data_IF_974627824015
#
_entry.id   IF_974627824015
#
_cell.length_a   1.000
_cell.length_b   1.000
_cell.length_c   1.000
_cell.angle_alpha   90.00
_cell.angle_beta   90.00
_cell.angle_gamma   90.00
#
_symmetry.space_group_name_H-M   'P 1'
#
loop_
_entity.id
_entity.type
_entity.pdbx_description
1 polymer ?
#
# COMPACT_ATOMS: atom_id res chain seq x y z
N UNK A 1 -25.54 48.79 35.71
CA UNK A 1 -24.31 48.98 34.30
C UNK A 1 -23.15 47.66 33.93
N UNK A 2 -24.08 46.61 33.66
CA UNK A 2 -23.80 46.20 32.10
C UNK A 2 -22.09 46.29 31.84
N UNK A 3 -21.69 45.36 31.45
CA UNK A 3 -20.90 45.31 29.75
C UNK A 3 -20.18 43.26 30.54
N UNK A 4 -21.54 42.50 30.11
CA UNK A 4 -20.68 41.35 29.81
C UNK A 4 -20.23 41.49 28.68
N UNK A 5 -19.10 40.91 28.07
CA UNK A 5 -18.38 40.87 26.61
C UNK A 5 -18.70 39.21 26.34
N UNK A 6 -19.55 39.26 25.32
CA UNK A 6 -20.41 38.31 24.27
C UNK A 6 -18.60 37.33 24.03
N UNK A 7 -18.41 35.94 24.03
CA UNK A 7 -17.59 35.08 23.31
C UNK A 7 -18.44 34.71 21.41
N UNK A 8 -17.70 35.27 20.95
CA UNK A 8 -18.21 34.90 19.64
C UNK A 8 -17.79 33.19 19.42
N UNK A 9 -18.83 32.48 18.77
CA UNK A 9 -18.65 31.10 18.22
C UNK A 9 -17.47 30.94 17.32
N UNK A 10 -16.56 29.95 17.56
CA UNK A 10 -15.29 29.35 16.32
C UNK A 10 -16.39 28.37 15.78
N UNK A 11 -16.66 28.18 14.09
CA UNK A 11 -16.58 27.77 13.23
C UNK A 11 -16.06 25.94 13.63
N UNK A 12 -16.96 25.17 13.29
CA UNK A 12 -16.54 23.67 13.23
C UNK A 12 -15.28 23.65 11.80
N UNK A 13 -14.15 23.33 12.05
CA UNK A 13 -12.81 23.01 11.10
C UNK A 13 -13.37 22.15 10.62
N UNK A 14 -13.30 21.50 9.45
CA UNK A 14 -13.10 20.57 8.55
C UNK A 14 -12.34 19.37 9.40
N UNK A 15 -12.99 17.94 9.38
CA UNK A 15 -11.95 17.39 9.98
C UNK A 15 -11.77 16.48 8.94
N UNK A 16 -9.92 16.71 8.43
CA UNK A 16 -9.17 15.53 7.66
C UNK A 16 -10.02 14.26 7.30
N UNK A 17 -10.68 13.84 6.08
CA UNK A 17 -10.73 12.25 5.81
C UNK A 17 -9.82 11.74 5.77
N UNK A 18 -9.10 10.59 6.06
CA UNK A 18 -8.14 9.47 6.09
C UNK A 18 -8.55 9.14 5.00
N UNK A 19 -8.36 9.03 3.42
CA UNK A 19 -8.07 8.62 2.46
C UNK A 19 -7.81 7.31 2.46
N UNK A 20 -8.31 6.61 2.68
CA UNK A 20 -8.13 4.93 2.19
C UNK A 20 -8.57 4.82 0.99
N UNK A 21 -7.63 4.12 -0.16
CA UNK A 21 -8.19 4.02 -1.51
C UNK A 21 -8.27 2.51 -1.27
N UNK A 22 -9.04 1.90 -0.92
CA UNK A 22 -9.31 0.75 -1.93
C UNK A 22 -10.82 0.31 -2.57
N UNK A 23 -10.14 -0.56 -3.82
CA UNK A 23 -11.16 -0.81 -4.44
C UNK A 23 -11.23 -2.04 -4.86
N UNK A 24 -12.63 -2.48 -4.38
CA UNK A 24 -13.00 -3.96 -5.27
C UNK A 24 -14.05 -3.60 -6.30
N UNK A 25 -13.45 -3.64 -7.78
CA UNK A 25 -14.98 -4.40 -8.93
C UNK A 25 -15.17 -5.56 -8.81
N UNK A 26 -16.90 -5.57 -8.62
CA UNK A 26 -17.70 -6.66 -8.47
C UNK A 26 -18.65 -6.24 -10.08
N UNK A 27 -18.31 -7.34 -10.79
CA UNK A 27 -19.51 -7.07 -12.23
C UNK A 27 -19.89 -8.74 -11.52
N UNK A 28 -20.95 -8.63 -11.36
CA UNK A 28 -22.29 -9.39 -11.33
C UNK A 28 -23.99 -9.04 -12.07
N UNK A 29 -24.54 -9.54 -12.61
CA UNK A 29 -25.42 -9.40 -12.75
C UNK A 29 -26.77 -8.08 -13.86
N UNK A 30 -26.71 -7.96 -14.49
CA UNK A 30 -27.69 -7.66 -15.52
C UNK A 30 -28.51 -8.51 -16.54
N UNK A 31 -29.42 -8.98 -16.42
CA UNK A 31 -30.41 -9.75 -16.97
C UNK A 31 -30.80 -8.97 -18.24
N UNK A 32 -30.07 -10.09 -19.31
CA UNK A 32 -30.88 -9.01 -20.68
C UNK A 32 -32.18 -9.53 -21.34
N UNK A 33 -33.45 -8.81 -21.13
CA UNK A 33 -34.38 -8.63 -22.14
C UNK A 33 -34.16 -8.70 -23.40
N UNK A 34 -34.81 -9.87 -24.45
CA UNK A 34 -34.65 -10.19 -26.09
C UNK A 34 -35.47 -8.93 -26.83
N UNK A 35 -34.51 -8.06 -27.16
CA UNK A 35 -35.12 -7.22 -28.28
C UNK A 35 -33.99 -6.51 -29.30
N UNK A 36 -32.93 -6.33 -28.80
CA UNK A 36 -32.20 -5.52 -29.88
C UNK A 36 -31.45 -5.92 -30.70
N UNK A 37 -31.45 -5.16 -32.01
CA UNK A 37 -31.10 -6.00 -33.26
C UNK A 37 -29.25 -6.00 -33.30
N UNK A 38 -28.20 -6.32 -33.94
CA UNK A 38 -26.89 -6.85 -33.53
C UNK A 38 -26.15 -5.23 -33.25
N UNK A 39 -25.74 -4.61 -32.14
CA UNK A 39 -24.67 -3.91 -32.07
C UNK A 39 -23.77 -4.13 -32.99
N UNK A 40 -22.74 -3.39 -33.95
CA UNK A 40 -21.62 -3.55 -34.60
C UNK A 40 -20.77 -3.93 -33.54
N UNK A 41 -19.95 -4.31 -32.85
CA UNK A 41 -19.15 -4.47 -32.07
C UNK A 41 -17.92 -3.65 -32.64
N UNK A 42 -17.60 -2.46 -32.63
CA UNK A 42 -16.66 -1.64 -32.85
C UNK A 42 -15.80 -1.28 -30.97
N UNK A 43 -15.06 -2.31 -30.96
CA UNK A 43 -14.27 -2.04 -29.70
C UNK A 43 -13.42 -1.02 -29.84
N UNK A 44 -13.70 0.24 -29.03
CA UNK A 44 -13.26 1.65 -29.48
C UNK A 44 -11.69 1.51 -29.39
N UNK A 45 -10.52 1.93 -31.08
CA UNK A 45 -9.57 2.04 -30.85
C UNK A 45 -8.71 2.35 -30.28
N UNK A 46 -7.72 1.65 -29.32
CA UNK A 46 -7.04 1.46 -28.28
C UNK A 46 -6.77 3.63 -28.28
N UNK A 47 -6.72 3.90 -27.05
CA UNK A 47 -6.46 5.53 -27.36
C UNK A 47 -4.90 5.50 -26.90
N UNK A 48 -3.37 6.09 -27.39
CA UNK A 48 -2.48 6.33 -26.46
C UNK A 48 -2.43 6.33 -25.28
N UNK A 49 -1.99 5.63 -24.42
CA UNK A 49 -1.66 5.96 -23.10
C UNK A 49 -1.14 7.27 -23.15
N UNK A 50 -1.86 7.81 -21.33
CA UNK A 50 -1.24 9.30 -20.89
C UNK A 50 0.40 9.00 -20.91
N UNK A 51 1.64 10.03 -21.54
CA UNK A 51 2.57 10.33 -21.16
C UNK A 51 3.65 9.80 -20.01
N UNK A 52 3.09 9.95 -18.82
CA UNK A 52 3.28 9.61 -17.65
C UNK A 52 3.17 7.95 -17.47
N UNK A 53 2.19 7.26 -17.87
CA UNK A 53 1.76 5.90 -17.85
C UNK A 53 3.02 5.48 -19.13
N UNK A 54 2.96 5.73 -20.28
CA UNK A 54 4.16 5.36 -21.00
C UNK A 54 5.81 5.48 -19.99
N UNK A 55 5.81 6.49 -19.91
CA UNK A 55 7.39 6.63 -18.76
C UNK A 55 7.03 5.59 -17.92
N UNK A 56 6.06 5.36 -17.16
CA UNK A 56 6.46 4.50 -15.76
C UNK A 56 5.87 2.79 -16.40
N UNK A 57 5.67 2.73 -17.46
CA UNK A 57 5.60 1.04 -18.26
C UNK A 57 7.54 1.26 -19.03
N UNK A 58 7.82 1.74 -19.38
CA UNK A 58 9.23 1.79 -19.67
C UNK A 58 10.13 1.85 -18.80
N UNK A 59 9.97 2.66 -17.63
CA UNK A 59 10.28 2.22 -15.88
C UNK A 59 10.67 1.19 -15.31
N UNK A 60 9.04 0.10 -15.65
CA UNK A 60 8.78 -1.05 -14.78
C UNK A 60 9.56 -2.05 -15.31
N UNK A 61 10.37 -2.02 -16.74
CA UNK A 61 10.76 -3.59 -16.99
C UNK A 61 12.55 -3.10 -16.30
N UNK A 62 12.93 -2.29 -15.33
CA UNK A 62 13.92 -1.69 -15.19
C UNK A 62 14.21 -2.09 -14.10
N UNK A 63 13.01 -1.65 -13.02
CA UNK A 63 12.95 -1.99 -11.88
C UNK A 63 12.18 -2.76 -10.89
N UNK A 64 11.77 -3.42 -11.93
CA UNK A 64 11.63 -5.43 -11.48
C UNK A 64 12.03 -5.81 -10.44
N UNK A 65 11.72 -5.72 -8.94
CA UNK A 65 12.65 -7.28 -7.99
C UNK A 65 12.14 -8.18 -8.91
N UNK A 66 13.89 -9.39 -9.19
CA UNK A 66 13.89 -10.37 -9.99
C UNK A 66 13.11 -11.32 -8.73
N UNK A 67 12.36 -12.38 -9.18
CA UNK A 67 12.35 -13.62 -7.99
C UNK A 67 10.75 -13.48 -7.32
N UNK A 68 9.91 -12.38 -7.69
CA UNK A 68 8.53 -12.30 -7.50
C UNK A 68 7.90 -12.21 -8.66
N UNK A 69 7.92 -13.41 -9.59
CA UNK A 69 7.14 -13.13 -10.63
C UNK A 69 5.56 -14.34 -10.72
N UNK A 70 5.95 -15.08 -9.54
CA UNK A 70 4.31 -16.03 -9.32
C UNK A 70 3.69 -15.06 -7.95
N UNK A 71 2.08 -15.35 -7.80
CA UNK A 71 1.42 -14.52 -6.95
C UNK A 71 1.32 -15.38 -5.37
N UNK A 72 2.13 -16.47 -5.45
CA UNK A 72 1.90 -17.38 -4.41
C UNK A 72 3.34 -17.32 -3.88
N UNK A 73 3.35 -16.35 -2.87
CA UNK A 73 5.07 -16.38 -2.42
C UNK A 73 4.84 -16.46 -0.69
N UNK A 74 5.65 -16.44 -0.32
CA UNK A 74 6.13 -16.25 1.29
C UNK A 74 7.01 -15.67 1.75
N UNK A 75 6.23 -14.88 3.44
CA UNK A 75 7.17 -13.98 3.32
C UNK A 75 8.68 -13.93 3.24
N UNK A 76 9.37 -15.38 3.85
CA UNK A 76 10.28 -15.69 3.70
C UNK A 76 11.50 -15.38 1.86
N UNK A 77 10.10 -15.74 1.02
CA UNK A 77 10.31 -14.98 -0.64
C UNK A 77 10.50 -14.19 -0.49
N UNK A 78 9.76 -13.22 -0.03
CA UNK A 78 9.60 -11.60 -0.06
C UNK A 78 11.06 -11.30 0.19
N UNK A 79 11.16 -11.65 1.55
CA UNK A 79 12.42 -10.70 2.63
C UNK A 79 13.80 -11.12 1.78
N UNK A 80 13.85 -12.42 0.96
CA UNK A 80 15.21 -12.84 0.55
C UNK A 80 15.76 -12.25 -0.86
N UNK A 81 14.52 -11.48 -1.19
CA UNK A 81 14.67 -10.65 -2.48
C UNK A 81 14.58 -8.91 -2.01
N UNK A 82 14.15 -8.54 -0.86
CA UNK A 82 14.24 -7.97 -0.62
C UNK A 82 15.44 -6.71 0.34
N UNK A 83 15.97 -7.52 1.25
CA UNK A 83 16.83 -7.51 1.74
C UNK A 83 18.29 -7.55 1.38
N UNK A 84 18.80 -7.74 0.30
CA UNK A 84 19.50 -7.15 -0.45
C UNK A 84 19.89 -6.16 -1.22
N UNK A 85 18.41 -5.45 -1.67
CA UNK A 85 18.31 -3.79 -1.87
C UNK A 85 17.73 -3.35 -0.93
N UNK A 86 17.69 -3.86 0.12
CA UNK A 86 18.05 -2.64 1.66
C UNK A 86 19.67 -2.45 1.77
N UNK A 87 19.74 -3.60 2.19
CA UNK A 87 21.35 -3.39 2.36
C UNK A 87 22.33 -2.46 1.93
N UNK A 88 22.04 -2.30 0.38
CA UNK A 88 22.65 -1.97 -0.69
C UNK A 88 22.47 -0.44 -1.26
N UNK A 89 21.47 -0.39 -0.40
CA UNK A 89 20.97 1.19 -0.55
C UNK A 89 20.73 2.10 0.66
N UNK A 90 21.31 3.20 1.16
CA UNK A 90 21.53 4.00 2.56
C UNK A 90 20.02 4.58 2.52
N UNK A 91 19.70 5.03 1.30
CA UNK A 91 18.23 5.92 1.66
C UNK A 91 17.27 4.79 1.96
N UNK A 92 17.27 3.44 2.31
CA UNK A 92 16.21 2.96 2.44
C UNK A 92 16.56 2.17 3.91
N UNK A 93 15.40 2.84 4.80
CA UNK A 93 15.64 2.02 6.14
C UNK A 93 14.46 1.29 6.29
N UNK A 94 15.17 0.46 7.33
CA UNK A 94 14.13 -1.02 7.20
C UNK A 94 14.06 -1.46 9.01
N UNK A 95 13.06 -1.49 9.93
CA UNK A 95 12.72 -1.61 11.07
C UNK A 95 11.31 -2.92 11.05
N UNK A 96 11.61 -2.90 12.32
CA UNK A 96 10.74 -4.24 12.73
C UNK A 96 9.67 -3.91 13.53
N UNK A 97 7.95 -3.47 13.20
CA UNK A 97 6.82 -2.99 13.94
C UNK A 97 5.85 -3.31 14.72
N UNK A 98 6.39 -4.91 14.58
CA UNK A 98 5.23 -6.03 15.18
C UNK A 98 5.56 -7.20 15.04
N UNK A 99 4.94 -8.50 15.61
CA UNK A 99 4.70 -10.25 14.78
C UNK A 99 3.72 -10.13 14.47
N UNK A 100 3.59 -10.69 13.53
CA UNK A 100 2.21 -11.99 13.83
C UNK A 100 1.39 -12.70 14.65
N UNK A 101 0.65 -13.47 14.73
CA UNK A 101 -0.13 -14.34 15.55
C UNK A 101 0.66 -15.84 15.33
N UNK A 102 1.73 -15.69 14.79
CA UNK A 102 2.92 -16.90 14.92
C UNK A 102 4.24 -16.31 14.94
N UNK A 103 4.51 -15.33 15.15
CA UNK A 103 5.68 -14.76 16.17
C UNK A 103 6.44 -14.14 14.56
N UNK A 104 6.43 -14.28 13.05
CA UNK A 104 6.72 -13.87 11.78
C UNK A 104 7.13 -12.21 12.42
N UNK A 105 8.01 -11.53 11.31
CA UNK A 105 8.52 -10.16 12.01
C UNK A 105 7.54 -9.32 11.02
N UNK A 106 6.66 -8.39 11.26
CA UNK A 106 6.04 -7.43 10.48
C UNK A 106 7.53 -6.10 10.05
N UNK A 107 7.68 -5.55 9.55
CA UNK A 107 8.43 -4.84 8.81
C UNK A 107 7.74 -3.65 7.94
N UNK A 108 8.70 -2.79 8.07
CA UNK A 108 8.17 -0.90 7.52
C UNK A 108 9.81 -1.04 7.25
N UNK A 109 9.56 -0.58 5.41
CA UNK A 109 10.47 0.36 5.15
C UNK A 109 10.51 1.32 5.05
N UNK A 110 11.00 2.71 5.07
CA UNK A 110 11.39 3.60 5.06
C UNK A 110 12.22 4.62 3.93
N UNK A 111 11.49 5.90 3.56
CA UNK A 111 12.39 6.37 2.31
C UNK A 111 12.51 8.05 2.63
N UNK A 112 12.99 8.78 2.30
CA UNK A 112 13.02 10.12 1.85
C UNK A 112 13.03 11.41 3.60
N UNK A 113 13.11 12.49 2.86
CA UNK A 113 12.95 13.29 4.40
C UNK A 113 12.31 14.06 4.06
N UNK A 114 11.29 14.34 3.66
CA UNK A 114 10.28 15.44 2.94
C UNK A 114 9.47 15.65 4.17
N UNK A 115 8.53 16.64 4.13
CA UNK A 115 7.17 16.78 5.11
C UNK A 115 6.05 16.18 4.88
N UNK A 116 5.59 15.80 3.71
CA UNK A 116 4.43 15.25 3.34
C UNK A 116 5.21 13.48 3.66
N UNK A 117 4.69 12.94 5.14
CA UNK A 117 4.30 11.65 5.37
C UNK A 117 3.37 10.36 4.34
N UNK A 118 3.63 9.75 4.02
CA UNK A 118 2.92 8.57 3.76
C UNK A 118 3.36 7.01 3.61
N UNK A 119 1.91 6.94 4.52
CA UNK A 119 1.70 5.33 4.87
C UNK A 119 1.31 4.54 3.70
N UNK A 120 2.05 3.15 3.37
CA UNK A 120 0.91 2.26 2.73
C UNK A 120 1.45 0.94 3.49
N UNK A 121 0.49 0.49 3.37
CA UNK A 121 0.22 -1.57 3.82
C UNK A 121 -0.09 -2.23 2.10
N UNK A 122 0.19 -3.52 2.33
CA UNK A 122 -0.01 -4.45 1.62
C UNK A 122 -0.31 -5.80 2.28
N UNK A 123 -1.42 -6.45 1.68
CA UNK A 123 -1.39 -7.99 2.07
C UNK A 123 -1.97 -8.27 3.31
N UNK A 124 -3.11 -7.02 3.88
CA UNK A 124 -3.64 -7.86 5.13
C UNK A 124 -4.68 -9.26 5.40
N UNK A 125 -5.29 -8.98 3.47
CA UNK A 125 -5.23 -10.42 2.87
C UNK A 125 -4.18 -11.41 2.42
N UNK A 126 -3.73 -12.62 3.06
CA UNK A 126 -2.52 -13.39 2.84
C UNK A 126 -2.81 -13.84 1.11
N UNK A 127 -3.57 -14.13 0.49
CA UNK A 127 -4.21 -14.22 -0.84
C UNK A 127 -3.76 -13.13 -1.91
N UNK A 128 -3.67 -11.87 -1.28
CA UNK A 128 -3.78 -10.66 -2.49
C UNK A 128 -2.14 -10.34 -2.22
N UNK A 129 -1.41 -10.65 -3.29
CA UNK A 129 0.32 -10.36 -3.18
C UNK A 129 0.45 -9.68 -4.05
N UNK A 130 -0.01 -8.76 -4.85
CA UNK A 130 -0.20 -7.78 -6.38
C UNK A 130 -0.04 -6.71 -5.56
N UNK A 131 0.12 -5.95 -4.86
CA UNK A 131 0.37 -5.14 -4.12
C UNK A 131 2.04 -4.95 -3.28
N UNK A 132 1.87 -6.12 -2.74
CA UNK A 132 3.42 -6.39 -1.92
C UNK A 132 4.56 -6.42 -2.79
N UNK A 133 4.08 -7.19 -4.03
CA UNK A 133 5.28 -7.10 -5.46
C UNK A 133 5.22 -5.82 -5.81
N UNK A 134 4.31 -4.81 -6.76
CA UNK A 134 4.40 -3.36 -6.78
C UNK A 134 5.39 -2.53 -5.40
N UNK A 135 5.09 -3.00 -4.37
CA UNK A 135 6.11 -2.32 -3.18
C UNK A 135 7.50 -2.90 -3.33
N UNK A 136 7.80 -3.91 -3.67
CA UNK A 136 9.33 -4.65 -3.77
C UNK A 136 10.00 -3.39 -5.10
N UNK A 137 9.36 -3.61 -6.37
CA UNK A 137 9.74 -2.81 -7.18
C UNK A 137 9.70 -1.66 -6.99
N UNK A 138 8.81 -0.71 -6.15
CA UNK A 138 9.35 1.04 -5.65
C UNK A 138 10.06 0.73 -5.22
N UNK A 139 10.86 -0.01 -4.08
CA UNK A 139 11.76 0.34 -3.07
C UNK A 139 13.39 -0.54 -3.86
N UNK A 140 12.92 -1.40 -4.93
CA UNK A 140 13.97 -1.58 -5.96
C UNK A 140 14.25 -0.49 -6.47
N UNK A 141 13.25 0.64 -7.26
CA UNK A 141 13.19 1.39 -7.77
C UNK A 141 14.13 2.52 -6.63
N UNK A 142 13.76 2.62 -5.81
CA UNK A 142 14.13 3.86 -4.97
C UNK A 142 15.53 3.95 -4.35
N UNK A 143 15.62 2.37 -4.16
CA UNK A 143 16.97 1.59 -3.79
C UNK A 143 18.40 2.05 -4.74
N UNK A 144 18.09 1.67 -5.90
CA UNK A 144 19.07 1.19 -7.23
C UNK A 144 19.05 2.71 -7.48
N UNK A 145 17.94 3.64 -7.83
CA UNK A 145 18.27 4.31 -9.13
C UNK A 145 18.36 5.98 -8.13
N UNK A 146 18.74 6.41 -7.15
CA UNK A 146 18.99 7.66 -6.41
C UNK A 146 19.32 8.57 -7.39
N UNK A 147 19.74 8.81 -8.47
CA UNK A 147 20.12 9.82 -9.59
C UNK A 147 18.64 10.36 -10.88
N UNK A 148 17.90 9.13 -10.40
CA UNK A 148 16.43 9.58 -10.87
C UNK A 148 15.95 10.62 -10.56
N UNK A 149 15.55 11.99 -11.63
CA UNK A 149 14.66 12.66 -11.09
C UNK A 149 13.88 12.52 -10.38
N UNK A 150 12.75 11.57 -10.47
CA UNK A 150 11.41 11.05 -9.66
C UNK A 150 12.14 10.74 -8.48
N UNK A 151 12.84 9.67 -8.01
CA UNK A 151 13.29 9.40 -6.89
C UNK A 151 14.00 10.48 -5.71
N UNK A 152 14.75 11.69 -6.79
CA UNK A 152 15.23 12.99 -5.61
C UNK A 152 13.96 13.66 -5.67
N UNK A 153 13.33 13.95 -6.61
CA UNK A 153 11.67 14.28 -6.36
C UNK A 153 10.97 14.16 -5.47
N UNK A 154 10.51 12.42 -4.85
CA UNK A 154 9.91 11.95 -4.00
C UNK A 154 10.70 12.69 -2.92
N UNK A 155 12.36 11.77 -2.53
CA UNK A 155 13.05 11.89 -1.26
C UNK A 155 12.67 13.10 -0.51
N UNK A 156 12.90 14.30 -1.52
CA UNK A 156 12.63 15.96 -0.91
C UNK A 156 11.09 16.17 -0.49
N UNK A 157 10.04 15.69 -0.96
CA UNK A 157 8.86 15.90 -1.05
C UNK A 157 8.06 15.17 -0.16
N UNK A 158 8.35 13.54 0.13
CA UNK A 158 7.88 12.60 0.48
C UNK A 158 8.68 12.33 1.89
N UNK A 159 7.96 11.89 3.27
CA UNK A 159 8.76 10.53 4.00
C UNK A 159 7.48 8.89 3.47
N UNK A 160 8.26 8.36 2.81
CA UNK A 160 7.39 7.61 2.58
C UNK A 160 7.83 5.72 3.70
N UNK A 161 6.81 5.57 4.41
CA UNK A 161 6.53 4.45 5.18
C UNK A 161 5.24 2.70 4.67
N UNK A 162 6.21 2.01 4.25
CA UNK A 162 6.06 0.88 4.13
C UNK A 162 5.51 -0.38 4.84
N UNK A 163 4.42 -0.63 4.57
CA UNK A 163 4.55 -2.29 5.47
C UNK A 163 4.15 -3.20 4.54
N UNK A 164 4.95 -4.01 3.96
CA UNK A 164 4.81 -4.58 2.88
C UNK A 164 3.98 -6.19 3.05
N UNK A 165 3.86 -6.05 4.29
CA UNK A 165 3.16 -7.16 4.08
C UNK A 165 2.95 -7.43 5.83
N UNK A 166 1.32 -7.25 5.49
CA UNK A 166 1.06 -6.94 6.96
C UNK A 166 0.10 -8.26 7.64
N UNK A 167 -0.21 -9.28 6.39
CA UNK A 167 -0.71 -10.94 7.38
C UNK A 167 0.47 -11.95 6.75
N UNK A 168 1.57 -11.93 7.20
CA UNK A 168 2.54 -12.69 6.85
C UNK A 168 2.23 -14.52 7.37
N UNK A 169 1.20 -14.50 8.38
CA UNK A 169 0.94 -15.99 8.40
C UNK A 169 -0.77 -16.49 7.72
N UNK A 170 -1.13 -15.41 7.37
CA UNK A 170 -2.26 -15.42 5.86
C UNK A 170 -1.08 -16.01 4.16
N UNK A 171 -0.01 -15.15 4.64
CA UNK A 171 0.47 -15.28 3.25
C UNK A 171 1.63 -16.56 3.03
N UNK A 172 1.70 -17.14 4.05
CA UNK A 172 2.49 -17.80 4.22
C UNK A 172 1.52 -19.49 3.65
N UNK A 173 0.46 -19.12 3.74
CA UNK A 173 -0.52 -20.19 3.50
C UNK A 173 -1.38 -19.81 2.17
N UNK A 174 -1.12 -18.49 1.45
CA UNK A 174 -2.05 -18.04 0.62
C UNK A 174 -3.31 -18.04 0.84
N UNK A 175 -3.81 -17.47 2.02
CA UNK A 175 -5.47 -17.44 2.02
C UNK A 175 -5.62 -15.69 2.78
N UNK A 176 -6.46 -15.13 3.05
CA UNK A 176 -7.12 -14.34 3.53
C UNK A 176 -7.30 -13.74 4.43
N UNK A 177 -7.28 -14.85 5.48
CA UNK A 177 -7.40 -14.51 7.32
C UNK A 177 -6.37 -14.88 7.81
N UNK A 178 -6.10 -14.08 9.01
CA UNK A 178 -4.69 -14.43 9.64
C UNK A 178 -4.55 -15.84 10.23
N UNK A 179 -3.82 -16.20 11.01
CA UNK A 179 -3.28 -17.45 11.52
C UNK A 179 -4.48 -17.90 12.36
N UNK A 180 -5.09 -16.93 13.14
CA UNK A 180 -6.47 -17.52 14.50
C UNK A 180 -7.33 -16.64 13.49
N UNK A 181 -7.24 -16.99 12.32
CA UNK A 181 -8.85 -17.09 11.57
C UNK A 181 -9.69 -15.69 11.43
N UNK A 182 -8.70 -14.42 11.86
CA UNK A 182 -9.63 -12.95 11.52
C UNK A 182 -9.36 -12.28 10.04
N UNK A 183 -10.21 -11.65 9.84
CA UNK A 183 -10.41 -10.69 8.46
C UNK A 183 -9.24 -9.58 9.43
N UNK A 184 -8.33 -8.43 8.99
CA UNK A 184 -7.61 -7.68 9.43
C UNK A 184 -8.44 -6.33 9.01
N UNK A 185 -8.83 -6.75 8.29
CA UNK A 185 -9.31 -5.80 7.16
C UNK A 185 -11.14 -5.07 8.23
N UNK A 186 -11.14 -6.07 9.15
CA UNK A 186 -12.52 -5.82 10.24
C UNK A 186 -12.46 -5.31 11.20
N UNK A 187 -10.64 -5.76 11.82
CA UNK A 187 -10.16 -5.96 12.89
C UNK A 187 -10.01 -4.61 13.40
N UNK A 188 -9.79 -3.69 12.60
CA UNK A 188 -9.62 -2.19 12.83
C UNK A 188 -9.71 -0.61 13.90
N UNK A 189 -11.25 -1.68 14.51
CA UNK A 189 -11.83 -0.91 15.46
C UNK A 189 -11.67 -1.98 16.82
N UNK A 190 -11.31 -3.05 16.62
CA UNK A 190 -11.66 -3.96 17.88
C UNK A 190 -9.84 -3.89 18.56
N UNK A 191 -9.22 -3.88 16.93
CA UNK A 191 -7.63 -4.70 17.20
C UNK A 191 -7.27 -5.53 18.40
N UNK A 192 -8.07 -6.85 17.96
CA UNK A 192 -7.80 -7.94 18.42
C UNK A 192 -6.58 -9.02 18.27
N UNK A 193 -6.30 -8.26 16.79
CA UNK A 193 -5.07 -9.15 16.28
C UNK A 193 -3.63 -8.28 16.39
N UNK A 194 -2.32 -8.83 16.65
CA UNK A 194 -1.32 -8.48 16.57
C UNK A 194 -1.11 -7.41 15.55
N UNK A 195 -1.30 -8.22 14.08
CA UNK A 195 -1.36 -6.97 12.59
C UNK A 195 -1.49 -6.43 13.16
N UNK A 196 -3.22 -5.76 13.02
CA UNK A 196 -4.08 -4.92 13.42
C UNK A 196 -3.19 -3.67 14.61
N UNK A 197 -3.10 -4.08 15.40
CA UNK A 197 -2.41 -3.05 16.81
C UNK A 197 -1.26 -3.01 15.79
N UNK A 198 -0.52 -3.81 15.00
CA UNK A 198 1.09 -3.18 15.20
C UNK A 198 0.60 -2.17 13.96
N UNK A 199 -0.42 -2.46 12.71
CA UNK A 199 -0.51 -1.17 12.07
C UNK A 199 -1.26 0.45 12.40
N UNK A 200 -1.35 0.25 13.56
CA UNK A 200 -2.89 1.37 14.48
C UNK A 200 -1.36 1.82 15.21
N UNK A 201 -0.32 0.71 15.51
CA UNK A 201 0.54 1.86 16.15
C UNK A 201 1.70 2.14 15.03
N UNK A 202 1.63 2.13 14.13
CA UNK A 202 2.64 2.50 13.22
C UNK A 202 1.70 3.92 12.82
N UNK A 203 0.51 3.90 12.21
CA UNK A 203 0.10 4.73 12.28
C UNK A 203 -0.10 6.12 13.07
N UNK A 204 -0.38 5.87 14.44
CA UNK A 204 -0.40 6.51 15.56
C UNK A 204 0.77 7.37 15.95
N UNK A 205 2.13 6.73 15.32
CA UNK A 205 3.48 7.02 15.20
C UNK A 205 4.06 8.08 14.44
N UNK A 206 3.17 7.99 13.31
CA UNK A 206 3.87 8.83 11.72
C UNK A 206 2.79 9.82 11.72
N UNK A 207 1.62 9.61 11.75
CA UNK A 207 -0.13 10.63 11.87
C UNK A 207 0.58 11.26 10.38
N UNK A 208 0.44 10.14 9.43
CA UNK A 208 0.54 10.26 8.02
C UNK A 208 -1.02 11.07 7.36
#
# INVERSE_FOLDING_TARGET
MTSARAATPLSPGHRGEAAAIILPMRFDNLRVSPGISPIENRLPRAQPLPKLTTELRALHEIVRASGLDQRRFGPETYWTILDPILASSPALACERVGESAEDRPLRMVSFGEGEMAVLAWSQMHGDESTATMALADICSFLGRHPEHALVRTLSRRLRLYFVPMLNPDGAARFQRHNAVGIDINRDARRLATPEGRALKAVHDRIRP
#
